data_IF_406351812904
#
_entry.id   IF_406351812904
#
_cell.length_a   1.000
_cell.length_b   1.000
_cell.length_c   1.000
_cell.angle_alpha   90.00
_cell.angle_beta   90.00
_cell.angle_gamma   90.00
#
_symmetry.space_group_name_H-M   'P 1'
#
loop_
_entity.id
_entity.type
_entity.pdbx_description
1 polymer ?
#
# COMPACT_ATOMS: atom_id res chain seq x y z
N UNK A 1 -45.00 26.36 43.63
CA UNK A 1 -43.85 25.41 43.32
C UNK A 1 -44.07 25.10 41.72
N UNK A 2 -42.85 25.67 41.19
CA UNK A 2 -42.72 26.28 39.81
C UNK A 2 -41.17 24.99 39.57
N UNK A 3 -41.81 24.20 38.56
CA UNK A 3 -41.06 23.09 37.96
C UNK A 3 -40.42 23.71 36.97
N UNK A 4 -38.60 24.04 36.88
CA UNK A 4 -38.13 24.88 35.82
C UNK A 4 -37.58 23.61 35.30
N UNK A 5 -37.87 23.45 33.50
CA UNK A 5 -37.87 22.55 32.79
C UNK A 5 -36.61 23.21 32.03
N UNK A 6 -35.40 23.21 32.90
CA UNK A 6 -34.09 23.20 31.65
C UNK A 6 -34.10 22.02 30.76
N UNK A 7 -33.75 22.42 29.26
CA UNK A 7 -33.24 21.35 28.50
C UNK A 7 -32.01 20.86 28.73
N UNK A 8 -31.87 19.99 28.74
CA UNK A 8 -30.56 19.08 28.44
C UNK A 8 -30.10 19.69 27.04
N UNK A 9 -29.03 20.15 27.62
CA UNK A 9 -27.80 19.80 25.94
C UNK A 9 -26.94 18.55 25.84
N UNK A 10 -27.74 18.02 24.74
CA UNK A 10 -26.86 16.65 24.12
C UNK A 10 -25.57 17.58 23.66
N UNK A 11 -24.59 17.38 24.47
CA UNK A 11 -23.01 17.18 24.26
C UNK A 11 -22.75 15.99 23.40
N UNK A 12 -22.85 15.91 22.31
CA UNK A 12 -22.37 15.52 21.13
C UNK A 12 -21.08 15.56 20.75
N UNK A 13 -19.90 14.76 22.02
CA UNK A 13 -18.26 14.79 21.66
C UNK A 13 -18.12 14.08 21.08
N UNK A 14 -18.13 14.63 20.07
CA UNK A 14 -17.43 13.60 18.23
C UNK A 14 -16.14 13.20 19.26
N UNK A 15 -15.54 12.21 19.44
CA UNK A 15 -14.35 11.39 19.98
C UNK A 15 -13.73 11.49 18.61
N UNK A 16 -13.00 11.67 18.52
CA UNK A 16 -11.41 11.38 17.22
C UNK A 16 -11.67 9.98 16.87
N UNK A 17 -11.63 9.69 15.43
CA UNK A 17 -10.93 8.11 15.01
C UNK A 17 -9.79 8.47 15.52
N UNK A 18 -9.35 6.66 16.03
CA UNK A 18 -8.05 6.73 16.05
C UNK A 18 -7.24 6.85 15.65
N UNK A 19 -7.19 7.32 14.62
CA UNK A 19 -6.29 7.86 13.06
C UNK A 19 -6.98 9.04 12.99
N UNK A 20 -7.47 9.94 13.43
CA UNK A 20 -7.47 11.57 13.39
C UNK A 20 -6.45 12.14 14.46
N UNK A 21 -6.35 13.41 14.45
CA UNK A 21 -5.60 14.64 15.30
C UNK A 21 -6.11 15.71 14.74
N UNK A 22 -6.21 16.86 15.66
CA UNK A 22 -6.31 18.27 15.45
C UNK A 22 -5.10 18.94 14.79
N UNK A 23 -4.94 19.39 13.88
CA UNK A 23 -4.53 20.15 13.52
C UNK A 23 -3.77 21.25 13.99
N UNK A 24 -2.12 21.56 14.64
CA UNK A 24 -2.03 22.29 15.78
C UNK A 24 -1.97 23.95 14.78
N UNK A 25 -1.65 23.54 13.29
CA UNK A 25 -2.05 25.06 12.94
C UNK A 25 -3.04 25.62 12.12
N UNK A 26 -4.05 24.46 11.64
CA UNK A 26 -5.20 25.03 11.56
C UNK A 26 -6.68 24.63 12.41
N UNK A 27 -6.64 24.39 13.54
CA UNK A 27 -7.30 23.46 14.15
C UNK A 27 -8.26 22.88 14.27
N UNK A 28 -8.21 21.87 13.04
CA UNK A 28 -8.97 21.11 12.08
C UNK A 28 -8.62 19.88 12.51
N UNK A 29 -9.74 18.81 12.32
CA UNK A 29 -9.91 17.33 12.39
C UNK A 29 -8.98 16.58 11.25
N UNK A 30 -7.75 16.22 11.05
CA UNK A 30 -6.90 16.19 10.28
C UNK A 30 -6.75 14.41 10.42
N UNK A 31 -6.23 13.34 9.49
CA UNK A 31 -5.91 11.97 9.40
C UNK A 31 -4.60 12.38 9.84
N UNK A 32 -3.83 11.11 10.49
CA UNK A 32 -2.74 10.71 11.15
C UNK A 32 -1.70 10.75 9.85
N UNK A 33 -2.00 9.73 8.58
CA UNK A 33 -1.48 9.23 7.87
C UNK A 33 -1.86 10.41 6.78
N UNK A 34 -1.05 10.47 5.80
CA UNK A 34 -0.69 11.14 4.52
C UNK A 34 -0.85 10.88 3.19
N UNK A 35 -2.16 10.71 2.25
CA UNK A 35 -2.23 10.29 1.77
C UNK A 35 -2.92 10.94 0.41
N UNK A 36 -1.81 10.99 -0.81
CA UNK A 36 -2.32 11.94 -1.89
C UNK A 36 -3.46 10.13 -2.33
N UNK A 37 -4.71 10.71 -2.75
CA UNK A 37 -5.28 9.99 -3.00
C UNK A 37 -4.67 9.02 -4.56
N UNK A 38 -5.03 7.60 -4.76
CA UNK A 38 -4.46 7.18 -6.12
C UNK A 38 -2.76 7.14 -6.19
N UNK A 39 -2.48 8.00 -5.58
CA UNK A 39 -0.66 8.39 -5.19
C UNK A 39 0.03 7.69 -3.97
N UNK A 40 0.23 6.25 -3.53
CA UNK A 40 0.73 6.00 -2.65
C UNK A 40 2.21 6.06 -2.46
N UNK A 41 3.00 6.53 -1.58
CA UNK A 41 4.28 5.84 -1.78
C UNK A 41 5.09 5.10 -2.23
N UNK A 42 5.83 5.04 -3.23
CA UNK A 42 6.09 3.91 -4.31
C UNK A 42 7.19 2.88 -3.82
N UNK A 43 7.11 1.56 -2.56
CA UNK A 43 8.56 0.59 -2.50
C UNK A 43 8.24 -0.26 -3.50
N UNK A 44 9.43 -0.33 -4.08
CA UNK A 44 9.67 -1.46 -4.79
C UNK A 44 10.65 -2.74 -4.46
N UNK A 45 10.44 -3.94 -4.94
CA UNK A 45 11.33 -5.27 -4.79
C UNK A 45 12.20 -5.20 -6.29
N UNK A 46 13.23 -4.79 -6.58
CA UNK A 46 13.93 -4.96 -7.33
C UNK A 46 14.37 -6.72 -7.77
N UNK A 47 13.82 -7.44 -8.21
CA UNK A 47 13.96 -8.74 -8.55
C UNK A 47 15.45 -9.23 -8.85
N UNK A 48 16.45 -8.14 -9.87
CA UNK A 48 17.35 -8.70 -10.17
C UNK A 48 18.55 -8.21 -9.23
N UNK A 49 18.75 -7.22 -8.74
CA UNK A 49 19.49 -6.99 -7.55
C UNK A 49 19.27 -7.68 -6.16
N UNK A 50 18.10 -8.27 -6.23
CA UNK A 50 17.58 -8.43 -4.33
C UNK A 50 17.35 -7.52 -3.53
N UNK A 51 17.29 -6.38 -4.11
CA UNK A 51 16.91 -5.29 -2.98
C UNK A 51 15.57 -4.24 -3.27
N UNK A 52 15.05 -4.00 -1.46
CA UNK A 52 14.15 -2.75 -1.54
C UNK A 52 14.71 -2.00 -1.83
N UNK A 53 13.68 -0.79 -2.50
CA UNK A 53 13.87 0.77 -2.62
C UNK A 53 12.63 1.50 -2.02
N UNK A 54 13.40 3.08 -2.20
CA UNK A 54 11.88 3.65 -2.05
C UNK A 54 11.92 4.45 -3.52
N UNK A 55 11.02 4.76 -4.17
CA UNK A 55 10.80 5.13 -5.57
C UNK A 55 12.07 4.98 -6.79
N UNK A 56 12.49 3.89 -6.44
CA UNK A 56 13.70 3.29 -7.65
C UNK A 56 15.14 3.95 -6.79
N UNK A 57 15.41 4.92 -5.71
CA UNK A 57 16.56 5.25 -5.95
C UNK A 57 17.25 4.99 -4.20
N UNK A 58 16.36 4.72 -3.38
CA UNK A 58 16.84 4.61 -1.90
C UNK A 58 16.45 3.37 -1.45
N UNK A 59 17.66 2.44 -1.64
CA UNK A 59 18.16 1.58 -1.33
C UNK A 59 17.95 0.74 0.76
N UNK A 60 16.73 0.26 0.53
CA UNK A 60 16.11 -0.38 1.82
C UNK A 60 17.38 -1.67 2.26
N UNK A 61 18.00 -2.00 1.48
CA UNK A 61 18.49 -3.06 1.81
C UNK A 61 17.83 -4.71 1.07
N UNK A 62 18.03 -5.91 1.95
CA UNK A 62 17.23 -7.28 1.25
C UNK A 62 16.34 -7.61 2.06
N UNK A 63 15.80 -7.26 3.20
CA UNK A 63 14.63 -7.21 4.28
C UNK A 63 14.00 -5.99 4.20
N UNK A 64 12.72 -6.36 4.44
CA UNK A 64 11.72 -5.23 4.11
C UNK A 64 10.23 -5.73 5.34
N UNK A 65 10.06 -4.78 6.01
CA UNK A 65 9.08 -5.29 7.03
C UNK A 65 7.39 -4.39 7.53
N UNK A 66 6.88 -4.51 7.14
CA UNK A 66 5.93 -3.82 7.19
C UNK A 66 4.42 -4.47 7.64
N UNK A 67 3.15 -3.29 7.93
CA UNK A 67 1.71 -4.34 8.47
C UNK A 67 1.00 -3.67 7.34
N UNK A 68 0.58 -4.67 5.92
CA UNK A 68 -0.77 -4.02 5.14
C UNK A 68 -1.74 -3.73 5.74
N UNK A 69 -2.32 -3.05 5.15
CA UNK A 69 -3.55 -2.14 5.25
C UNK A 69 -4.92 -2.15 4.23
N UNK A 70 -3.92 -2.41 3.56
CA UNK A 70 -5.11 -2.85 2.22
C UNK A 70 -4.53 -3.47 1.07
N UNK A 71 -4.96 -4.14 0.04
CA UNK A 71 -4.20 -5.07 -0.63
C UNK A 71 -5.14 -5.76 -1.98
N UNK A 72 -4.46 -5.87 -2.91
CA UNK A 72 -5.60 -6.67 -4.22
C UNK A 72 -4.25 -7.94 -4.73
N UNK A 73 -4.56 -9.17 -4.81
CA UNK A 73 -3.86 -9.80 -5.60
C UNK A 73 -4.89 -10.02 -6.97
N UNK A 74 -4.20 -10.24 -8.40
CA UNK A 74 -4.51 -9.98 -9.49
C UNK A 74 -3.88 -10.11 -10.68
N UNK A 75 -4.43 -10.57 -11.97
CA UNK A 75 -3.80 -10.85 -13.20
C UNK A 75 -3.95 -9.71 -14.04
N UNK A 76 -2.95 -9.48 -14.41
CA UNK A 76 -3.18 -8.23 -15.54
C UNK A 76 -1.85 -7.51 -16.28
N UNK A 77 -1.73 -7.18 -17.65
CA UNK A 77 -0.58 -6.63 -17.89
C UNK A 77 -0.78 -4.89 -17.54
N UNK A 78 0.20 -4.60 -16.46
CA UNK A 78 0.63 -3.26 -15.84
C UNK A 78 1.90 -3.07 -16.32
N UNK A 79 2.53 -1.46 -16.04
CA UNK A 79 3.83 -1.65 -15.76
C UNK A 79 4.62 -2.50 -17.42
N UNK A 80 3.83 -2.36 -18.70
CA UNK A 80 4.67 -2.86 -19.81
C UNK A 80 5.34 -4.20 -19.50
N UNK A 81 4.73 -4.71 -18.58
CA UNK A 81 5.63 -6.61 -18.18
C UNK A 81 4.77 -7.71 -18.79
N UNK A 82 4.18 -7.29 -19.84
CA UNK A 82 3.13 -8.46 -19.80
C UNK A 82 1.95 -8.78 -19.05
N UNK A 83 1.22 -9.69 -19.21
CA UNK A 83 0.37 -10.46 -18.18
C UNK A 83 0.85 -11.46 -17.08
N UNK A 84 0.87 -11.10 -16.06
CA UNK A 84 1.31 -11.52 -14.62
C UNK A 84 0.31 -11.38 -13.49
N UNK A 85 0.43 -12.54 -13.22
CA UNK A 85 -0.09 -12.61 -11.30
C UNK A 85 0.55 -11.72 -10.34
N UNK A 86 -0.37 -10.51 -9.74
CA UNK A 86 0.55 -9.15 -8.95
C UNK A 86 -0.11 -9.57 -7.73
N UNK A 87 0.52 -9.36 -6.45
CA UNK A 87 0.38 -8.97 -5.24
C UNK A 87 0.39 -7.35 -4.95
N UNK A 88 -0.11 -6.21 -5.00
CA UNK A 88 -0.12 -5.15 -4.49
C UNK A 88 -0.77 -5.21 -2.88
N UNK A 89 0.54 -4.79 -2.11
CA UNK A 89 0.20 -4.37 -1.03
C UNK A 89 0.41 -3.07 -0.10
N UNK A 90 -0.72 -2.49 0.57
CA UNK A 90 -0.34 -1.13 0.83
C UNK A 90 0.02 -1.16 2.38
N UNK A 91 0.46 0.19 2.48
CA UNK A 91 1.30 0.22 4.54
C UNK A 91 1.36 1.58 4.76
N UNK A 92 1.56 1.73 5.86
CA UNK A 92 1.77 2.96 6.53
C UNK A 92 3.31 2.75 6.79
N UNK A 93 4.28 3.95 6.40
CA UNK A 93 5.60 3.98 6.21
C UNK A 93 6.38 4.58 7.42
N UNK A 94 7.08 5.04 8.20
CA UNK A 94 7.55 5.78 8.97
C UNK A 94 7.78 7.26 8.85
N UNK A 95 7.16 7.57 7.35
CA UNK A 95 6.63 9.29 7.35
C UNK A 95 5.43 9.39 7.85
N UNK A 96 4.70 8.29 8.18
CA UNK A 96 3.12 7.72 8.08
C UNK A 96 2.70 8.31 7.03
N UNK A 97 3.43 7.85 5.62
CA UNK A 97 2.53 7.99 4.45
C UNK A 97 1.83 6.20 4.16
N UNK A 98 0.74 6.64 3.39
CA UNK A 98 0.47 5.74 2.50
C UNK A 98 1.00 5.44 1.63
N UNK A 99 1.57 4.29 1.30
CA UNK A 99 2.76 3.87 0.64
C UNK A 99 2.03 2.41 0.41
N UNK A 100 2.57 1.79 -1.16
CA UNK A 100 2.52 0.58 -1.84
C UNK A 100 4.13 -0.06 -2.47
N UNK A 101 3.75 -1.56 -2.33
CA UNK A 101 4.66 -2.37 -2.76
C UNK A 101 4.36 -3.29 -3.32
N UNK A 102 4.61 -3.99 -4.39
CA UNK A 102 4.38 -4.41 -5.39
C UNK A 102 4.74 -5.91 -5.64
N UNK A 103 4.37 -6.82 -5.87
CA UNK A 103 5.53 -8.22 -6.18
C UNK A 103 4.51 -8.80 -7.26
N UNK A 104 5.39 -9.54 -7.86
CA UNK A 104 5.18 -10.32 -9.08
C UNK A 104 5.62 -11.85 -9.18
N UNK A 105 5.11 -12.94 -9.97
CA UNK A 105 5.88 -14.40 -10.22
C UNK A 105 5.88 -14.87 -8.69
N UNK A 106 6.79 -15.66 -8.66
CA UNK A 106 6.97 -16.08 -7.80
C UNK A 106 6.60 -15.95 -5.86
N UNK A 107 6.66 -14.52 -5.91
CA UNK A 107 7.07 -14.07 -5.19
C UNK A 107 5.51 -13.56 -4.64
N UNK A 108 4.78 -13.54 -5.71
CA UNK A 108 3.34 -13.89 -5.52
C UNK A 108 2.57 -15.10 -4.06
N UNK A 109 3.04 -15.96 -5.15
CA UNK A 109 2.82 -17.44 -4.76
C UNK A 109 3.42 -17.47 -2.88
N UNK A 110 4.71 -17.36 -3.08
CA UNK A 110 4.98 -17.03 -1.28
C UNK A 110 3.96 -16.31 -0.60
N UNK A 111 3.06 -15.11 -1.29
CA UNK A 111 2.13 -14.72 -0.28
C UNK A 111 0.99 -15.49 -0.08
N UNK A 112 0.81 -16.08 -0.98
CA UNK A 112 0.02 -16.90 -0.53
C UNK A 112 -0.47 -18.21 0.33
N UNK A 113 0.75 -18.62 0.50
CA UNK A 113 1.34 -19.36 1.46
C UNK A 113 1.43 -19.01 3.11
N UNK A 114 1.11 -17.53 3.04
CA UNK A 114 1.40 -16.89 4.08
C UNK A 114 -0.53 -16.57 4.62
N UNK A 115 -1.09 -16.51 3.70
CA UNK A 115 -2.80 -15.98 4.33
C UNK A 115 -3.23 -17.53 4.56
N UNK A 116 -3.23 -18.06 4.02
CA UNK A 116 -3.42 -19.84 4.32
C UNK A 116 -3.82 -19.81 5.46
N UNK A 117 -2.72 -19.74 6.63
CA UNK A 117 -2.71 -20.09 7.88
C UNK A 117 -3.81 -19.18 8.66
N UNK A 118 -3.05 -17.90 9.06
CA UNK A 118 -3.92 -16.88 8.94
C UNK A 118 -5.35 -16.75 8.62
N UNK A 119 -5.73 -17.25 7.41
CA UNK A 119 -7.73 -17.44 7.14
C UNK A 119 -8.15 -18.33 8.13
N UNK A 120 -8.03 -19.48 8.60
CA UNK A 120 -7.98 -20.24 9.44
C UNK A 120 -7.64 -20.46 10.77
N UNK A 121 -7.19 -19.24 11.18
CA UNK A 121 -7.24 -18.39 12.55
C UNK A 121 -8.27 -17.41 12.29
N UNK A 122 -8.96 -16.93 11.43
CA UNK A 122 -10.16 -15.67 11.68
C UNK A 122 -9.18 -14.23 11.03
N UNK A 123 -7.93 -14.22 10.83
CA UNK A 123 -6.99 -13.18 10.74
C UNK A 123 -6.46 -13.03 9.37
N UNK A 124 -5.83 -11.65 9.14
CA UNK A 124 -5.84 -11.14 7.76
C UNK A 124 -4.57 -10.91 7.57
N UNK A 125 -4.10 -10.25 6.47
CA UNK A 125 -2.43 -9.59 6.36
C UNK A 125 -2.40 -8.28 7.40
N UNK A 126 -3.74 -7.84 7.37
CA UNK A 126 -4.05 -6.45 8.05
C UNK A 126 -3.43 -7.04 9.95
N UNK A 127 -3.68 -8.24 10.11
CA UNK A 127 -3.41 -8.62 11.57
C UNK A 127 -1.69 -8.66 12.24
N UNK A 128 -0.77 -8.56 10.95
CA UNK A 128 0.63 -8.93 11.07
C UNK A 128 1.59 -8.33 10.35
N UNK A 129 2.34 -8.12 11.32
CA UNK A 129 3.63 -7.33 10.39
C UNK A 129 4.66 -8.81 9.85
N UNK A 130 4.47 -8.36 8.99
CA UNK A 130 4.92 -9.45 7.56
C UNK A 130 6.83 -8.41 7.50
N UNK A 131 7.24 -9.50 7.34
CA UNK A 131 9.06 -9.41 6.80
C UNK A 131 8.62 -9.87 5.17
N UNK A 132 9.91 -9.42 4.41
CA UNK A 132 10.20 -10.05 3.43
C UNK A 132 10.99 -9.87 2.96
N UNK A 133 11.70 -10.77 2.52
CA UNK A 133 13.34 -11.12 2.51
C UNK A 133 13.42 -11.78 0.87
N UNK A 134 14.38 -10.98 0.21
CA UNK A 134 15.03 -11.31 -1.14
C UNK A 134 16.16 -12.43 -1.38
N UNK A 135 15.72 -13.38 -1.40
CA UNK A 135 15.84 -15.07 -1.63
C UNK A 135 16.74 -14.99 -2.87
N UNK A 136 17.61 -15.18 -2.99
CA UNK A 136 18.96 -15.25 -4.43
C UNK A 136 18.21 -17.58 -4.93
N UNK A 137 17.66 -17.30 -6.40
CA UNK A 137 17.63 -18.15 -7.16
C UNK A 137 18.20 -18.47 -8.03
N UNK A 138 18.49 -19.89 -8.52
CA UNK A 138 19.47 -19.97 -9.89
C UNK A 138 18.48 -20.75 -10.89
N UNK A 139 18.65 -20.26 -11.73
CA UNK A 139 18.00 -20.71 -13.19
C UNK A 139 18.80 -21.66 -13.63
N UNK A 140 18.91 -23.33 -13.19
CA UNK A 140 19.24 -24.30 -13.88
C UNK A 140 19.51 -25.00 -14.79
N UNK A 141 18.63 -24.32 -15.57
CA UNK A 141 17.92 -24.75 -16.94
C UNK A 141 18.87 -23.99 -18.28
N UNK A 142 19.70 -23.25 -18.33
CA UNK A 142 20.18 -22.29 -19.06
C UNK A 142 21.94 -22.27 -18.56
N UNK A 143 22.30 -21.67 -19.56
CA UNK A 143 23.63 -22.06 -19.45
C UNK A 143 24.09 -20.88 -19.87
N UNK A 144 24.89 -19.54 -19.63
CA UNK A 144 25.41 -19.42 -18.11
C UNK A 144 23.83 -19.16 -17.12
N UNK A 145 24.03 -19.98 -16.22
CA UNK A 145 22.73 -19.75 -15.39
C UNK A 145 22.65 -18.92 -14.94
N UNK A 146 21.04 -18.37 -15.27
CA UNK A 146 20.49 -17.00 -14.58
C UNK A 146 20.11 -16.66 -13.65
N UNK A 147 20.64 -16.13 -12.50
CA UNK A 147 20.54 -15.61 -11.18
C UNK A 147 18.93 -14.56 -11.24
N UNK A 148 18.24 -14.87 -10.49
CA UNK A 148 16.86 -13.94 -9.97
C UNK A 148 16.72 -13.94 -8.52
N UNK A 149 16.22 -13.14 -8.13
CA UNK A 149 15.54 -13.12 -6.43
C UNK A 149 13.92 -13.18 -6.61
N UNK A 150 13.68 -13.87 -5.53
CA UNK A 150 12.39 -14.07 -5.37
C UNK A 150 12.01 -13.29 -3.80
N UNK A 151 10.97 -12.61 -3.25
CA UNK A 151 10.58 -12.01 -2.11
C UNK A 151 9.81 -13.73 -1.52
N UNK A 152 10.55 -14.13 -0.31
CA UNK A 152 9.73 -15.26 1.07
C UNK A 152 9.39 -14.16 2.08
N UNK A 153 8.26 -14.38 2.67
CA UNK A 153 7.66 -13.91 3.78
C UNK A 153 7.93 -14.78 4.83
N UNK A 154 7.93 -14.11 6.25
CA UNK A 154 7.25 -14.73 7.89
C UNK A 154 6.23 -13.71 7.97
N UNK A 155 6.12 -14.15 8.96
CA UNK A 155 5.16 -12.73 9.81
C UNK A 155 5.26 -12.61 11.23
N UNK A 156 4.83 -11.93 11.88
CA UNK A 156 4.79 -11.81 13.39
C UNK A 156 3.18 -11.58 13.92
N UNK A 157 2.36 -11.45 15.16
CA UNK A 157 1.53 -10.84 15.47
C UNK A 157 1.30 -9.45 15.50
N UNK A 158 0.91 -8.21 14.85
CA UNK A 158 0.98 -6.88 14.95
C UNK A 158 0.28 -6.51 16.07
N UNK A 159 0.44 -5.81 16.66
CA UNK A 159 -0.36 -4.70 17.97
C UNK A 159 -1.81 -4.72 17.70
N UNK A 160 -2.94 -5.17 19.03
CA UNK A 160 -4.23 -5.11 18.67
C UNK A 160 -4.44 -3.78 18.11
N UNK A 161 -4.14 -2.59 18.80
CA UNK A 161 -4.39 -1.43 19.07
C UNK A 161 -4.11 -1.04 17.84
N UNK A 162 -3.06 -1.02 17.67
CA UNK A 162 -2.26 -0.23 15.87
C UNK A 162 -3.74 -1.40 14.95
N UNK A 163 -3.65 -2.44 14.66
CA UNK A 163 -4.32 -3.02 13.84
C UNK A 163 -5.46 -2.79 13.84
N UNK A 164 -6.24 -2.19 15.02
CA UNK A 164 -7.97 -1.95 15.07
C UNK A 164 -7.33 -0.48 14.13
N UNK A 165 -6.65 0.54 14.88
CA UNK A 165 -6.73 1.89 13.79
C UNK A 165 -6.46 1.43 12.72
N UNK A 166 -5.09 0.91 11.97
CA UNK A 166 -5.35 0.42 10.50
C UNK A 166 -6.22 0.24 9.85
N UNK A 167 -7.13 -0.52 10.43
CA UNK A 167 -7.83 -0.99 9.51
C UNK A 167 -9.21 -0.45 9.75
N UNK A 168 -9.80 0.58 10.79
CA UNK A 168 -10.24 1.41 10.23
C UNK A 168 -10.18 2.60 9.47
N UNK A 169 -9.15 3.29 9.74
CA UNK A 169 -8.12 3.95 8.62
C UNK A 169 -8.59 3.50 6.87
N UNK A 170 -7.96 2.70 6.99
CA UNK A 170 -8.03 1.41 5.49
C UNK A 170 -9.18 1.32 4.99
N UNK A 171 -10.44 1.59 5.92
CA UNK A 171 -12.17 0.75 5.77
C UNK A 171 -12.46 2.18 4.96
N UNK A 172 -12.38 3.11 5.51
CA UNK A 172 -12.53 4.34 5.09
C UNK A 172 -11.92 5.71 4.17
N UNK A 173 -10.58 5.08 4.35
CA UNK A 173 -9.97 5.36 2.83
C UNK A 173 -9.84 4.99 1.54
N UNK A 174 -10.17 5.55 0.36
CA UNK A 174 -10.10 5.02 -0.87
C UNK A 174 -8.57 4.52 -1.12
N UNK A 175 -8.47 3.31 -0.72
CA UNK A 175 -6.89 2.81 -1.20
C UNK A 175 -6.78 2.59 -2.63
N UNK A 176 -6.18 3.26 -3.33
CA UNK A 176 -6.06 2.51 -4.58
C UNK A 176 -4.40 2.93 -5.33
N UNK A 177 -3.88 2.56 -6.52
CA UNK A 177 -2.95 3.26 -7.22
C UNK A 177 -3.36 3.29 -8.54
N UNK A 178 -3.42 4.76 -9.11
CA UNK A 178 -3.89 5.19 -10.38
C UNK A 178 -3.04 4.25 -11.25
N UNK A 179 -1.38 4.05 -11.14
CA UNK A 179 -0.48 3.83 -11.95
C UNK A 179 -0.62 2.12 -12.49
N UNK A 180 -1.40 1.36 -11.37
CA UNK A 180 -1.43 0.12 -11.52
C UNK A 180 -2.60 -0.17 -11.57
N UNK A 181 -3.63 0.86 -12.25
CA UNK A 181 -4.89 0.45 -12.00
C UNK A 181 -5.68 0.09 -13.13
N UNK A 182 -6.31 -0.79 -13.61
CA UNK A 182 -6.97 -1.39 -15.33
C UNK A 182 -8.25 -1.24 -14.87
N UNK A 183 -9.27 -1.08 -15.96
CA UNK A 183 -10.48 -1.66 -16.34
C UNK A 183 -10.47 -3.13 -16.56
N UNK A 184 -9.94 -4.21 -16.83
CA UNK A 184 -9.51 -5.18 -17.38
C UNK A 184 -8.90 -6.32 -16.67
N UNK A 185 -8.60 -5.64 -15.39
CA UNK A 185 -8.03 -6.50 -14.40
C UNK A 185 -8.61 -7.54 -13.66
N UNK A 186 -7.88 -8.56 -13.83
CA UNK A 186 -9.21 -9.77 -12.98
C UNK A 186 -8.46 -9.97 -11.68
N UNK A 187 -9.67 -9.76 -10.74
CA UNK A 187 -9.17 -9.58 -9.42
C UNK A 187 -9.37 -11.05 -8.56
N UNK A 188 -8.32 -11.43 -8.06
CA UNK A 188 -8.45 -12.90 -7.44
C UNK A 188 -9.01 -12.93 -5.75
N UNK A 189 -8.38 -11.44 -5.00
CA UNK A 189 -8.71 -10.96 -3.68
C UNK A 189 -8.19 -10.32 -3.37
N UNK A 190 -9.10 -8.99 -2.87
CA UNK A 190 -9.21 -7.67 -2.28
C UNK A 190 -9.27 -7.80 -1.38
N UNK A 191 -8.44 -6.64 0.17
CA UNK A 191 -9.11 -6.30 1.24
C UNK A 191 -9.02 -4.77 1.31
N UNK A 192 -9.68 -3.75 1.93
CA UNK A 192 -10.05 -2.50 1.66
C UNK A 192 -8.92 -2.10 0.57
N UNK A 193 -9.21 -2.66 -0.62
CA UNK A 193 -8.63 -1.99 -1.79
C UNK A 193 -9.37 -1.39 -2.36
N UNK A 194 -9.80 -0.41 -3.12
CA UNK A 194 -10.86 0.57 -4.35
C UNK A 194 -10.50 0.56 -5.23
N UNK A 195 -11.48 0.31 -6.16
CA UNK A 195 -11.37 0.25 -7.35
C UNK A 195 -12.69 0.60 -7.83
N UNK A 196 -12.22 2.48 -8.39
CA UNK A 196 -12.98 3.04 -8.93
C UNK A 196 -13.58 2.95 -10.41
N UNK A 197 -13.11 1.97 -10.95
CA UNK A 197 -14.20 1.22 -12.69
C UNK A 197 -15.10 0.20 -11.96
N UNK A 198 -15.06 -0.49 -10.72
CA UNK A 198 -16.29 -1.00 -10.21
C UNK A 198 -17.39 -0.11 -9.76
N UNK A 199 -16.98 0.98 -9.07
CA UNK A 199 -18.03 2.12 -8.84
C UNK A 199 -18.44 2.76 -10.06
N UNK A 200 -18.27 2.46 -11.24
CA UNK A 200 -18.50 3.86 -12.36
C UNK A 200 -18.16 4.94 -12.18
N UNK A 201 -16.60 4.91 -11.82
CA UNK A 201 -16.04 6.18 -11.46
C UNK A 201 -15.33 6.56 -12.81
N UNK A 202 -14.76 7.69 -13.28
CA UNK A 202 -14.27 8.37 -14.32
C UNK A 202 -12.98 8.64 -13.53
N UNK A 203 -11.87 8.24 -13.43
CA UNK A 203 -10.67 8.31 -12.59
C UNK A 203 -10.30 9.66 -13.04
N UNK A 204 -9.65 10.61 -12.06
CA UNK A 204 -9.50 11.92 -12.58
C UNK A 204 -8.26 11.63 -13.16
N UNK A 205 -8.83 12.45 -14.89
CA UNK A 205 -7.69 12.44 -15.92
C UNK A 205 -6.15 13.67 -15.02
N UNK A 206 -5.17 13.52 -15.45
CA UNK A 206 -4.27 14.25 -14.74
C UNK A 206 -4.16 15.60 -15.14
N UNK A 207 -3.85 16.47 -14.31
CA UNK A 207 -4.26 18.21 -14.19
C UNK A 207 -3.88 18.22 -15.96
N UNK A 208 -4.72 19.26 -16.91
CA UNK A 208 -4.60 19.52 -17.78
C UNK A 208 -3.02 19.99 -17.99
N UNK A 209 -2.50 19.10 -19.28
CA UNK A 209 -0.70 19.63 -19.26
C UNK A 209 0.46 18.42 -18.42
N UNK A 210 -0.10 17.65 -17.64
CA UNK A 210 0.69 16.91 -16.77
C UNK A 210 0.27 15.37 -17.84
N UNK A 211 1.56 15.25 -18.16
CA UNK A 211 1.13 13.13 -18.84
C UNK A 211 1.65 12.29 -17.84
N UNK A 212 0.87 11.09 -17.94
CA UNK A 212 2.13 9.83 -17.44
C UNK A 212 3.76 10.29 -17.31
N UNK A 213 3.96 10.41 -18.11
CA UNK A 213 4.87 10.33 -18.77
C UNK A 213 5.63 11.11 -18.48
N UNK A 214 5.17 13.01 -18.31
CA UNK A 214 5.65 14.17 -17.76
C UNK A 214 5.43 13.97 -15.84
N UNK A 215 4.56 13.35 -14.91
CA UNK A 215 4.68 12.60 -13.95
C UNK A 215 5.86 11.90 -13.54
N UNK A 216 6.05 10.90 -14.10
CA UNK A 216 7.18 9.85 -14.06
C UNK A 216 8.95 10.85 -14.24
N UNK A 217 8.60 11.74 -15.23
CA UNK A 217 9.95 12.48 -15.73
C UNK A 217 10.26 13.79 -14.69
N UNK A 218 8.99 14.26 -14.22
CA UNK A 218 9.13 15.43 -13.37
C UNK A 218 9.38 14.75 -11.46
N UNK A 219 8.84 13.78 -11.63
CA UNK A 219 9.35 12.75 -10.18
C UNK A 219 10.99 12.33 -10.76
N UNK A 220 11.30 11.75 -11.69
CA UNK A 220 12.66 11.42 -11.62
C UNK A 220 13.83 12.95 -12.17
N UNK A 221 13.37 14.02 -12.33
CA UNK A 221 13.98 14.96 -12.83
C UNK A 221 14.13 16.01 -11.24
N UNK A 222 12.91 15.99 -10.32
CA UNK A 222 12.95 16.12 -8.59
C UNK A 222 14.42 15.51 -7.96
N UNK A 223 14.41 14.15 -8.16
CA UNK A 223 15.00 13.14 -8.13
C UNK A 223 16.92 13.19 -8.49
N UNK A 224 17.03 13.53 -9.58
CA UNK A 224 18.39 13.78 -10.58
C UNK A 224 19.24 15.50 -9.60
N UNK A 225 17.96 16.24 -9.68
CA UNK A 225 18.65 17.39 -9.10
C UNK A 225 18.88 17.35 -7.98
N UNK A 226 18.93 16.83 -7.21
CA UNK A 226 18.98 16.25 -5.50
C UNK A 226 20.36 15.54 -5.50
N UNK A 227 20.90 14.85 -6.45
CA UNK A 227 22.43 13.85 -6.60
C UNK A 227 22.87 14.84 -7.16
N UNK A 228 23.24 16.65 -7.51
CA UNK A 228 23.99 17.44 -7.91
C UNK A 228 24.57 18.22 -6.44
N UNK A 229 24.76 17.91 -5.01
CA UNK A 229 25.37 18.76 -3.92
C UNK A 229 25.30 17.62 -2.83
#
# INVERSE_FOLDING_TARGET
MAKSNTPALVETTNSLKPYQKVSELTGEVINKYKYLEGHPRQYRFDAKEGVFNINGSEKLGRTFTFQPIAWRIFKDNILNMGVKNWAELFFIDEKDCVSSILFHGYSVDNIFRLIEPLYYDDLTLADVVITAIAEKKENTKIQPKGVYYIATFSYKMAETQRSSELKQFSREVRIFRQETLTDIASLKTAYNFYNPFANGEVVDELPAGVTPQGLRDAVEEHYTQAEAV
#
